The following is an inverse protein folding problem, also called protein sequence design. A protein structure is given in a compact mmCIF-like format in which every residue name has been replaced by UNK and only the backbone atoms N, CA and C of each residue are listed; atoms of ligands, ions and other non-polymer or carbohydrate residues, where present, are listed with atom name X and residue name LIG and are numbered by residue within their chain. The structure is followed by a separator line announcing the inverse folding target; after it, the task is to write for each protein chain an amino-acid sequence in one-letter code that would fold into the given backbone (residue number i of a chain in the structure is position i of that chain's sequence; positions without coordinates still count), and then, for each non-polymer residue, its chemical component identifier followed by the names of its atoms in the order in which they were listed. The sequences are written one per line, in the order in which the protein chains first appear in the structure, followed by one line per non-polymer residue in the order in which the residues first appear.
data_IF_389189626902
#
_entry.id   IF_389189626902
#
_cell.length_a   1.000
_cell.length_b   1.000
_cell.length_c   1.000
_cell.angle_alpha   90.00
_cell.angle_beta   90.00
_cell.angle_gamma   90.00
#
_symmetry.space_group_name_H-M   'P 1'
#
loop_
_entity.id
_entity.type
_entity.pdbx_description
1 polymer ?
#
# COMPACT_ATOMS: atom_id res chain seq x y z
N UNK A 1 -17.20 -33.96 52.36
CA UNK A 1 -16.50 -34.42 51.33
C UNK A 1 -16.86 -33.98 49.55
N UNK A 2 -18.34 -34.43 49.51
CA UNK A 2 -18.69 -34.53 47.87
C UNK A 2 -18.98 -33.40 47.33
N UNK A 3 -18.92 -32.02 48.45
CA UNK A 3 -19.09 -30.05 47.93
C UNK A 3 -17.70 -30.23 47.42
N UNK A 4 -16.72 -30.35 47.51
CA UNK A 4 -15.31 -29.71 47.37
C UNK A 4 -15.12 -30.32 45.75
N UNK A 5 -15.63 -31.49 45.39
CA UNK A 5 -15.03 -32.46 44.31
C UNK A 5 -16.11 -31.76 43.15
N UNK A 6 -17.25 -31.46 43.39
CA UNK A 6 -18.16 -30.56 42.36
C UNK A 6 -17.52 -29.41 41.89
N UNK A 7 -17.04 -28.42 42.82
CA UNK A 7 -16.35 -27.00 42.75
C UNK A 7 -14.94 -27.25 41.89
N UNK A 8 -14.39 -28.08 42.05
CA UNK A 8 -13.12 -28.47 41.51
C UNK A 8 -13.49 -29.14 40.21
N UNK A 9 -14.60 -29.56 40.03
CA UNK A 9 -14.92 -30.14 38.30
C UNK A 9 -15.31 -29.00 37.25
N UNK A 10 -15.95 -28.29 38.53
CA UNK A 10 -16.43 -26.89 37.71
C UNK A 10 -15.05 -25.94 36.91
N UNK A 11 -14.71 -25.64 37.90
CA UNK A 11 -13.38 -25.19 37.22
C UNK A 11 -12.31 -26.02 36.47
N UNK A 12 -12.41 -27.01 36.24
CA UNK A 12 -11.53 -27.78 35.92
C UNK A 12 -11.86 -27.07 34.10
N UNK A 13 -13.38 -27.54 33.93
CA UNK A 13 -13.65 -27.63 32.71
C UNK A 13 -14.09 -26.00 32.05
N UNK A 14 -14.71 -25.14 33.26
CA UNK A 14 -14.10 -23.71 32.98
C UNK A 14 -12.39 -23.33 32.48
N UNK A 15 -11.41 -24.11 33.03
CA UNK A 15 -10.01 -24.05 32.59
C UNK A 15 -9.78 -24.30 31.06
N UNK A 16 -10.46 -25.98 31.01
CA UNK A 16 -10.62 -26.16 29.50
C UNK A 16 -11.65 -25.37 28.43
N UNK A 17 -12.04 -24.95 28.47
CA UNK A 17 -13.08 -24.12 27.52
C UNK A 17 -12.20 -23.01 27.22
N UNK A 18 -11.52 -22.07 28.63
CA UNK A 18 -10.68 -20.93 27.90
C UNK A 18 -9.74 -21.61 27.33
N UNK A 19 -9.13 -22.76 27.27
CA UNK A 19 -7.62 -23.36 26.25
C UNK A 19 -8.26 -23.76 24.86
N UNK A 20 -9.44 -23.52 24.64
CA UNK A 20 -9.78 -23.79 23.46
C UNK A 20 -10.58 -22.58 22.37
N UNK A 21 -10.31 -21.16 22.98
CA UNK A 21 -10.61 -20.34 22.25
C UNK A 21 -9.74 -20.03 20.75
N UNK A 22 -10.33 -20.59 20.09
CA UNK A 22 -9.93 -20.67 18.45
C UNK A 22 -9.52 -19.05 18.15
N UNK A 23 -7.59 -19.23 17.89
CA UNK A 23 -7.12 -18.55 17.97
C UNK A 23 -7.83 -17.16 16.62
N UNK A 24 -8.21 -16.37 16.82
CA UNK A 24 -8.82 -15.72 15.26
C UNK A 24 -7.41 -15.56 14.19
N UNK A 25 -7.88 -16.29 12.91
CA UNK A 25 -6.92 -16.44 12.31
C UNK A 25 -6.30 -14.59 11.73
N UNK A 26 -5.40 -14.86 11.73
CA UNK A 26 -4.49 -14.01 10.71
C UNK A 26 -4.80 -13.18 9.58
N UNK A 27 -5.52 -11.97 9.43
CA UNK A 27 -5.29 -11.53 7.88
C UNK A 27 -4.15 -10.96 7.56
N UNK A 28 -4.14 -11.33 6.42
CA UNK A 28 -3.09 -10.60 5.52
C UNK A 28 -3.42 -9.52 4.78
N UNK A 29 -2.65 -8.47 4.56
CA UNK A 29 -3.24 -7.26 3.76
C UNK A 29 -1.72 -7.18 3.12
N UNK A 30 -1.88 -8.07 1.74
CA UNK A 30 -1.20 -8.02 0.58
C UNK A 30 -1.11 -6.88 -0.27
N UNK A 31 -0.05 -6.60 -0.78
CA UNK A 31 0.39 -5.28 -1.45
C UNK A 31 1.28 -5.38 -2.88
N UNK A 32 0.45 -5.03 -4.10
CA UNK A 32 1.14 -5.00 -5.08
C UNK A 32 1.14 -3.68 -5.62
N UNK A 33 2.56 -3.74 -5.90
CA UNK A 33 2.50 -2.51 -7.03
C UNK A 33 4.23 -1.88 -7.37
N UNK A 34 4.17 -0.84 -7.19
CA UNK A 34 5.92 -0.38 -8.12
C UNK A 34 6.57 0.47 -7.20
N UNK A 35 7.53 0.86 -7.24
CA UNK A 35 8.85 1.51 -6.58
C UNK A 35 7.93 2.73 -5.26
N UNK A 36 6.85 3.16 -5.60
CA UNK A 36 6.40 3.94 -4.45
C UNK A 36 5.93 3.62 -3.29
N UNK A 37 5.64 2.07 -3.48
CA UNK A 37 4.52 1.43 -2.35
C UNK A 37 6.09 0.32 -1.54
N UNK A 38 7.23 0.08 -2.83
CA UNK A 38 7.80 -1.38 -2.50
C UNK A 38 8.82 -0.68 -0.98
N UNK A 39 9.14 -2.24 -0.79
CA UNK A 39 10.01 -1.73 0.33
C UNK A 39 11.23 -1.51 -0.43
N UNK A 40 12.23 -0.78 0.67
CA UNK A 40 13.57 -0.62 0.16
C UNK A 40 14.85 -0.95 1.37
N UNK A 41 15.79 -1.31 0.47
CA UNK A 41 16.93 -1.52 1.09
C UNK A 41 17.50 -0.27 1.71
N UNK A 42 17.75 -0.75 3.30
CA UNK A 42 18.14 0.32 4.28
C UNK A 42 19.86 0.15 4.61
N UNK A 43 20.64 -0.12 3.15
CA UNK A 43 21.64 -0.30 3.21
C UNK A 43 22.69 1.37 3.47
N UNK A 44 23.55 1.38 3.99
CA UNK A 44 24.21 3.08 3.42
C UNK A 44 23.41 3.91 4.49
N UNK A 45 22.65 3.81 5.65
CA UNK A 45 21.62 4.65 5.58
C UNK A 45 20.50 5.32 4.87
N UNK A 46 20.24 4.47 3.71
CA UNK A 46 19.31 5.07 2.70
C UNK A 46 17.81 5.32 3.35
N UNK A 47 17.49 6.43 3.24
CA UNK A 47 16.37 6.73 3.88
C UNK A 47 14.97 6.93 2.96
N UNK A 48 15.14 6.39 1.72
CA UNK A 48 13.87 5.82 1.22
C UNK A 48 13.23 5.05 1.37
N UNK A 49 11.73 4.98 1.66
CA UNK A 49 10.86 4.40 2.00
C UNK A 49 9.46 4.58 0.96
N UNK A 50 9.05 3.10 0.46
CA UNK A 50 7.83 2.87 -0.34
C UNK A 50 6.71 2.83 1.12
N UNK A 51 5.29 3.54 0.72
CA UNK A 51 4.38 4.23 1.39
C UNK A 51 3.88 2.61 1.85
N UNK A 52 3.96 1.39 1.12
CA UNK A 52 4.05 0.45 1.21
C UNK A 52 4.56 -0.43 2.64
N UNK A 53 5.78 0.00 2.89
CA UNK A 53 6.92 -0.55 3.33
C UNK A 53 6.21 -0.11 4.94
N UNK A 54 6.07 0.81 5.43
CA UNK A 54 5.53 1.19 6.90
C UNK A 54 4.29 1.11 6.85
N UNK A 55 3.55 0.72 6.14
CA UNK A 55 2.05 0.15 6.64
C UNK A 55 1.85 -0.25 7.81
N UNK A 56 2.46 -1.45 7.85
CA UNK A 56 2.72 -2.63 8.96
C UNK A 56 2.59 -1.87 10.38
N UNK A 57 3.13 -0.70 10.69
CA UNK A 57 3.80 0.05 12.28
C UNK A 57 2.33 0.98 12.47
N UNK A 58 0.96 1.18 11.01
CA UNK A 58 0.08 1.80 11.65
C UNK A 58 -1.45 1.06 11.94
N UNK A 59 -1.08 -0.29 12.17
CA UNK A 59 -2.05 -1.34 12.46
C UNK A 59 -1.94 -2.32 13.53
N UNK A 60 -2.80 -3.36 14.18
CA UNK A 60 -2.59 -4.00 15.80
C UNK A 60 -3.64 -4.74 15.42
N UNK A 61 -3.46 -5.93 16.19
CA UNK A 61 -4.26 -7.21 16.35
C UNK A 61 -3.94 -7.98 15.17
N UNK A 62 -4.67 -8.86 14.97
CA UNK A 62 -4.61 -10.07 14.33
C UNK A 62 -4.29 -9.43 12.44
N UNK A 63 -4.02 -8.87 12.46
CA UNK A 63 -3.54 -8.36 11.00
C UNK A 63 -2.14 -8.08 10.78
N UNK A 64 -1.39 -7.99 9.80
CA UNK A 64 0.05 -7.83 8.53
C UNK A 64 -0.41 -7.48 7.73
N UNK A 65 0.92 -7.05 6.90
CA UNK A 65 1.25 -6.38 5.91
C UNK A 65 2.28 -7.29 4.84
N UNK A 66 1.72 -8.02 3.95
CA UNK A 66 3.13 -8.95 3.41
C UNK A 66 3.30 -7.54 1.55
N UNK A 67 4.02 -6.87 1.57
CA UNK A 67 4.20 -5.95 0.67
C UNK A 67 5.19 -7.17 -0.40
N UNK A 68 4.44 -6.91 -1.62
CA UNK A 68 5.10 -7.57 -2.81
C UNK A 68 5.21 -6.54 -3.94
N UNK A 69 5.21 -5.32 -3.42
CA UNK A 69 5.36 -4.56 -4.36
C UNK A 69 7.06 -4.42 -4.83
N UNK A 70 7.18 -4.30 -5.67
CA UNK A 70 8.99 -3.97 -6.65
C UNK A 70 9.16 -2.69 -7.37
N UNK A 71 10.39 -2.48 -7.20
CA UNK A 71 10.88 -1.31 -7.94
C UNK A 71 11.01 -1.26 -9.36
N UNK A 72 10.74 -0.34 -10.13
CA UNK A 72 9.86 -0.20 -11.69
C UNK A 72 9.37 -1.37 -12.27
N UNK A 73 8.41 -1.87 -11.45
CA UNK A 73 7.25 -3.05 -12.12
C UNK A 73 6.14 -2.22 -12.20
N UNK A 74 5.87 -2.67 -13.73
CA UNK A 74 4.32 -2.30 -14.62
C UNK A 74 3.49 -3.37 -13.61
N UNK A 75 2.03 -3.14 -14.00
CA UNK A 75 1.11 -4.25 -13.85
C UNK A 75 1.52 -5.57 -14.81
N UNK A 76 1.98 -5.21 -15.84
CA UNK A 76 2.45 -5.82 -16.84
C UNK A 76 3.37 -6.92 -16.38
N UNK A 77 4.98 -6.25 -16.14
CA UNK A 77 5.67 -6.83 -15.81
C UNK A 77 5.89 -7.57 -14.48
N UNK A 78 4.96 -7.24 -13.83
CA UNK A 78 4.66 -8.16 -12.64
C UNK A 78 3.86 -9.15 -12.21
N UNK A 79 3.07 -9.46 -13.63
CA UNK A 79 2.33 -10.51 -14.25
C UNK A 79 3.35 -12.02 -14.88
N UNK A 80 4.54 -10.87 -16.18
CA UNK A 80 5.17 -11.52 -16.88
C UNK A 80 6.55 -12.33 -16.30
N UNK A 81 6.72 -11.92 -14.82
CA UNK A 81 7.62 -12.10 -14.31
C UNK A 81 7.25 -13.20 -13.19
N UNK A 82 6.20 -13.91 -13.11
CA UNK A 82 5.46 -14.81 -12.27
C UNK A 82 4.98 -14.23 -10.47
N UNK A 83 5.55 -12.83 -10.58
CA UNK A 83 5.06 -12.09 -9.03
C UNK A 83 3.94 -12.23 -8.42
N UNK A 84 2.67 -12.34 -9.39
CA UNK A 84 1.14 -12.70 -9.00
C UNK A 84 0.74 -13.37 -8.79
N UNK A 85 1.83 -14.80 -9.34
CA UNK A 85 1.52 -16.35 -8.90
C UNK A 85 2.19 -16.45 -7.89
N UNK A 86 3.41 -15.75 -7.13
CA UNK A 86 3.62 -16.14 -5.73
C UNK A 86 2.50 -15.24 -4.59
N UNK A 87 1.70 -14.43 -5.39
CA UNK A 87 0.45 -13.52 -4.23
C UNK A 87 -0.23 -14.47 -3.73
N UNK A 88 -1.03 -14.72 -5.11
CA UNK A 88 -1.83 -16.55 -4.94
C UNK A 88 -1.74 -16.98 -4.60
N UNK A 89 -0.09 -18.15 -4.55
CA UNK A 89 -0.32 -19.03 -3.93
C UNK A 89 -0.06 -19.03 -2.30
N UNK A 90 -0.59 -18.26 -1.50
CA UNK A 90 -0.62 -17.20 -0.21
C UNK A 90 -2.06 -16.56 0.09
N UNK A 91 -2.83 -16.51 -1.00
CA UNK A 91 -3.86 -15.82 -0.45
C UNK A 91 -5.23 -16.67 0.10
N UNK A 92 -5.71 -16.27 0.92
CA UNK A 92 -6.50 -17.33 1.72
C UNK A 92 -7.34 -16.25 1.83
N UNK A 93 -9.08 -17.09 1.87
CA UNK A 93 -10.53 -16.69 2.14
C UNK A 93 -10.07 -15.54 3.73
N UNK A 94 -10.31 -14.44 3.34
CA UNK A 94 -10.47 -13.17 4.62
C UNK A 94 -9.58 -11.69 3.96
N UNK A 95 -8.40 -12.21 3.61
CA UNK A 95 -6.85 -11.36 3.01
C UNK A 95 -7.94 -10.32 2.44
N UNK A 96 -6.74 -9.36 2.26
CA UNK A 96 -7.13 -8.05 1.54
C UNK A 96 -5.75 -7.98 0.33
N UNK A 97 -6.17 -7.16 -0.82
CA UNK A 97 -5.06 -7.52 -1.94
C UNK A 97 -4.88 -5.77 -2.33
N UNK A 98 -4.24 -4.72 -1.91
CA UNK A 98 -4.28 -3.58 -2.49
C UNK A 98 -3.04 -3.10 -3.01
N UNK A 99 -4.06 -2.72 -4.67
CA UNK A 99 -3.61 -2.64 -6.12
C UNK A 99 -3.14 -0.89 -6.10
N UNK A 100 -1.87 -1.14 -6.49
CA UNK A 100 -1.55 0.10 -7.05
C UNK A 100 -0.49 0.47 -8.10
N UNK A 101 -0.52 0.35 -9.15
CA UNK A 101 0.23 0.89 -10.25
C UNK A 101 -0.19 1.81 -11.80
N UNK A 102 0.40 1.87 -12.77
CA UNK A 102 0.60 3.02 -13.05
C UNK A 102 1.81 4.19 -13.96
N UNK A 103 2.64 4.31 -12.66
CA UNK A 103 4.16 4.84 -13.02
C UNK A 103 5.39 4.54 -13.82
N UNK A 104 4.83 2.94 -13.80
CA UNK A 104 5.77 2.00 -14.94
C UNK A 104 5.07 1.71 -16.21
N UNK A 105 3.88 1.67 -15.78
CA UNK A 105 2.56 1.87 -17.23
C UNK A 105 2.61 2.34 -18.37
N UNK A 106 2.72 3.67 -18.27
CA UNK A 106 2.62 4.64 -18.60
C UNK A 106 4.30 4.68 -19.53
N UNK A 107 5.67 4.01 -19.18
CA UNK A 107 6.97 4.20 -19.77
C UNK A 107 6.89 3.26 -20.98
N UNK A 108 7.37 4.12 -22.27
CA UNK A 108 7.64 3.16 -23.32
C UNK A 108 8.33 2.37 -23.83
N UNK A 109 8.61 1.49 -22.55
CA UNK A 109 9.57 0.78 -22.61
C UNK A 109 8.86 -0.62 -22.86
N UNK A 110 8.85 -1.50 -23.91
CA UNK A 110 8.40 -2.50 -23.98
C UNK A 110 8.17 -4.04 -22.94
N UNK A 111 9.34 -4.28 -22.18
CA UNK A 111 9.13 -4.87 -21.04
C UNK A 111 8.28 -4.78 -19.76
N UNK A 112 7.05 -3.46 -19.80
CA UNK A 112 6.44 -2.80 -18.70
C UNK A 112 5.15 -1.69 -19.32
N UNK A 113 5.35 -1.25 -20.73
CA UNK A 113 4.40 -0.66 -21.23
C UNK A 113 3.10 -1.47 -21.40
N UNK A 114 2.26 -1.00 -21.23
CA UNK A 114 0.52 -1.33 -21.68
C UNK A 114 -0.10 0.40 -21.93
N UNK A 115 -1.02 0.10 -22.67
CA UNK A 115 -2.00 0.94 -23.20
C UNK A 115 -3.16 0.98 -22.02
N UNK A 116 -3.13 2.39 -21.74
CA UNK A 116 -4.20 2.79 -20.50
C UNK A 116 -5.67 1.86 -20.59
N UNK A 117 -6.46 1.96 -21.14
CA UNK A 117 -7.47 1.64 -21.69
C UNK A 117 -7.98 -0.04 -22.26
N UNK A 118 -7.01 -0.49 -22.57
CA UNK A 118 -6.68 -1.92 -22.96
C UNK A 118 -6.36 -2.76 -21.92
N UNK A 119 -4.69 -3.32 -22.56
CA UNK A 119 -3.92 -3.95 -21.34
C UNK A 119 -3.40 -3.35 -19.99
N UNK A 120 -3.92 -2.25 -19.87
CA UNK A 120 -3.78 -1.72 -18.29
C UNK A 120 -5.17 -2.13 -17.99
N UNK A 121 -6.15 -1.94 -18.02
CA UNK A 121 -7.15 -2.26 -17.42
C UNK A 121 -7.62 -3.85 -17.39
N UNK A 122 -7.21 -4.54 -18.69
CA UNK A 122 -6.97 -6.40 -18.49
C UNK A 122 -6.27 -6.98 -17.24
N UNK A 123 -4.89 -6.07 -17.33
CA UNK A 123 -4.16 -6.25 -16.34
C UNK A 123 -4.90 -6.18 -14.26
N UNK A 124 -5.40 -5.07 -14.23
CA UNK A 124 -6.33 -4.61 -13.34
C UNK A 124 -7.62 -5.64 -12.55
N UNK A 125 -8.17 -5.71 -13.96
CA UNK A 125 -9.39 -6.76 -13.91
C UNK A 125 -8.85 -8.16 -13.74
N UNK A 126 -7.97 -8.62 -13.95
CA UNK A 126 -7.01 -10.04 -13.67
C UNK A 126 -7.02 -9.99 -12.05
N UNK A 127 -6.10 -8.84 -11.93
CA UNK A 127 -5.98 -8.67 -10.53
C UNK A 127 -7.24 -8.39 -9.19
N UNK A 128 -8.15 -7.77 -9.56
CA UNK A 128 -9.49 -7.99 -9.08
C UNK A 128 -10.00 -9.77 -9.15
N UNK A 129 -10.15 -10.32 -10.06
CA UNK A 129 -11.19 -11.00 -10.43
C UNK A 129 -10.00 -12.24 -9.52
N UNK A 130 -8.80 -12.94 -9.79
CA UNK A 130 -8.41 -13.81 -9.43
C UNK A 130 -7.99 -13.53 -7.85
N UNK A 131 -7.64 -12.18 -7.03
CA UNK A 131 -8.27 -11.96 -5.34
C UNK A 131 -9.29 -12.30 -5.39
N UNK A 132 -10.83 -12.32 -5.76
CA UNK A 132 -11.99 -12.36 -5.58
C UNK A 132 -11.99 -13.97 -5.94
N UNK A 133 -11.54 -14.79 -6.23
CA UNK A 133 -11.55 -16.15 -6.59
C UNK A 133 -11.07 -16.76 -5.60
N UNK A 134 -9.55 -16.43 -4.58
CA UNK A 134 -8.93 -16.69 -3.58
C UNK A 134 -10.36 -16.37 -2.48
N UNK A 135 -11.22 -16.04 -2.18
CA UNK A 135 -12.02 -15.16 -1.10
C UNK A 135 -11.69 -14.55 -0.88
N UNK A 136 -10.82 -13.48 -1.27
CA UNK A 136 -9.80 -12.58 -0.77
C UNK A 136 -10.38 -10.99 -1.82
N UNK A 137 -10.16 -9.92 -0.70
CA UNK A 137 -10.99 -8.47 -1.12
C UNK A 137 -9.91 -7.76 -1.69
N UNK A 138 -10.17 -7.61 -3.14
CA UNK A 138 -8.89 -6.27 -3.60
C UNK A 138 -9.95 -4.82 -3.56
N UNK A 139 -8.22 -4.10 -3.18
CA UNK A 139 -8.75 -2.75 -2.91
C UNK A 139 -7.58 -1.65 -4.22
N UNK A 140 -8.31 -1.22 -5.11
CA UNK A 140 -7.83 -0.42 -5.95
C UNK A 140 -7.33 0.70 -5.55
N UNK A 141 -6.03 0.96 -6.17
CA UNK A 141 -5.51 2.51 -6.17
C UNK A 141 -4.83 3.30 -7.25
N UNK A 142 -5.47 4.73 -8.03
CA UNK A 142 -4.21 5.03 -9.15
C UNK A 142 -2.99 5.35 -8.28
N UNK A 143 -2.15 6.39 -8.72
CA UNK A 143 -0.92 6.44 -9.15
C UNK A 143 -0.98 7.88 -7.70
N UNK A 144 0.18 7.39 -7.12
CA UNK A 144 0.44 8.46 -6.32
C UNK A 144 0.96 10.07 -7.46
N UNK A 145 1.01 11.20 -7.25
CA UNK A 145 1.62 12.57 -7.71
C UNK A 145 3.03 12.05 -8.05
N UNK A 146 3.73 12.65 -9.03
CA UNK A 146 5.10 12.96 -8.55
C UNK A 146 5.23 14.43 -8.85
N UNK A 147 6.27 15.33 -7.52
CA UNK A 147 6.28 16.23 -7.15
C UNK A 147 6.94 17.42 -8.59
N UNK A 148 6.50 16.94 -9.69
CA UNK A 148 6.29 18.09 -10.71
C UNK A 148 5.36 19.23 -10.62
N UNK A 149 5.79 20.24 -10.07
CA UNK A 149 5.18 21.67 -10.52
C UNK A 149 4.92 22.26 -11.80
N UNK A 150 3.89 22.91 -12.31
CA UNK A 150 4.00 23.46 -13.60
C UNK A 150 4.52 24.78 -13.45
N UNK A 151 4.32 25.52 -14.35
CA UNK A 151 5.49 27.05 -14.49
C UNK A 151 4.53 27.81 -13.55
N UNK A 152 3.46 27.73 -13.05
CA UNK A 152 2.75 28.58 -12.32
C UNK A 152 3.10 28.12 -10.97
N UNK A 153 4.08 27.32 -10.47
CA UNK A 153 4.79 26.73 -9.14
C UNK A 153 3.74 26.55 -8.05
N UNK A 154 2.12 26.55 -8.52
CA UNK A 154 1.24 26.21 -7.63
C UNK A 154 0.54 25.29 -7.34
N UNK A 155 0.43 24.79 -8.77
CA UNK A 155 0.03 23.13 -9.35
C UNK A 155 1.14 22.26 -10.05
N UNK A 156 0.44 21.04 -9.78
CA UNK A 156 1.28 19.92 -9.97
C UNK A 156 0.72 19.68 -11.72
N UNK A 157 1.98 19.47 -12.15
CA UNK A 157 1.37 18.73 -13.83
C UNK A 157 1.36 17.73 -13.83
N UNK A 158 0.21 17.66 -14.66
CA UNK A 158 -0.01 15.59 -15.26
C UNK A 158 1.17 15.33 -15.21
N UNK A 159 1.21 14.02 -14.78
CA UNK A 159 2.43 13.24 -15.28
C UNK A 159 2.08 11.97 -15.67
N UNK A 160 0.66 11.64 -15.18
CA UNK A 160 0.04 10.01 -15.85
C UNK A 160 -0.84 9.97 -16.70
N UNK A 161 -1.54 11.23 -17.03
CA UNK A 161 -2.47 10.86 -18.04
C UNK A 161 -3.36 10.13 -17.72
N UNK A 162 -3.94 9.43 -18.76
CA UNK A 162 -5.00 8.05 -18.84
C UNK A 162 -4.60 7.18 -17.63
N UNK A 163 -3.39 6.83 -17.21
CA UNK A 163 -3.38 6.28 -16.21
C UNK A 163 -3.65 6.46 -14.77
N UNK A 164 -4.20 7.76 -14.75
CA UNK A 164 -5.01 8.11 -13.24
C UNK A 164 -6.23 7.53 -13.39
N UNK A 165 -6.70 7.52 -15.20
CA UNK A 165 -8.63 7.78 -14.72
C UNK A 165 -9.02 6.56 -14.92
N UNK A 166 -7.98 5.69 -15.92
CA UNK A 166 -8.24 3.83 -16.12
C UNK A 166 -8.46 3.34 -14.63
N UNK A 167 -7.95 3.06 -13.47
CA UNK A 167 -8.13 2.42 -12.56
C UNK A 167 -9.77 2.90 -11.75
N UNK A 168 -9.92 4.22 -11.60
CA UNK A 168 -11.19 4.98 -11.44
C UNK A 168 -12.47 3.62 -11.95
N UNK A 169 -12.31 3.88 -13.68
CA UNK A 169 -13.08 3.19 -14.53
C UNK A 169 -13.16 1.45 -14.61
N UNK A 170 -11.71 1.01 -14.23
CA UNK A 170 -12.04 -0.14 -13.69
C UNK A 170 -12.81 -0.50 -12.37
N UNK A 171 -12.32 0.61 -11.52
CA UNK A 171 -13.24 -0.03 -10.00
C UNK A 171 -14.74 0.16 -9.98
N UNK A 172 -15.26 0.99 -11.11
CA UNK A 172 -16.79 0.92 -11.29
C UNK A 172 -17.14 0.07 -11.80
N UNK A 173 -16.52 -0.46 -13.32
CA UNK A 173 -16.64 -1.83 -13.82
C UNK A 173 -17.07 -2.99 -12.98
N UNK A 174 -15.57 -3.20 -12.03
CA UNK A 174 -16.09 -4.55 -11.25
C UNK A 174 -16.48 -4.33 -9.90
N UNK A 175 -17.17 -2.98 -9.26
CA UNK A 175 -17.86 -3.11 -8.29
C UNK A 175 -16.60 -3.17 -7.26
N UNK A 176 -15.23 -2.47 -7.22
CA UNK A 176 -14.30 -2.58 -6.16
C UNK A 176 -14.40 -1.01 -5.33
N UNK A 177 -13.94 -1.38 -4.49
CA UNK A 177 -13.37 -0.35 -3.25
C UNK A 177 -12.03 0.36 -3.94
N UNK A 178 -12.57 2.14 -4.27
CA UNK A 178 -10.86 2.53 -4.46
C UNK A 178 -10.77 3.61 -3.91
N UNK A 179 -9.21 4.20 -3.76
CA UNK A 179 -8.92 4.99 -3.23
C UNK A 179 -8.00 5.96 -4.72
N UNK A 180 -8.87 7.37 -4.47
CA UNK A 180 -8.09 8.00 -5.55
C UNK A 180 -6.92 8.67 -4.98
N UNK A 181 -5.77 7.88 -4.78
CA UNK A 181 -4.50 8.31 -4.60
C UNK A 181 -3.80 9.75 -5.26
N UNK A 182 -3.81 9.50 -6.36
CA UNK A 182 -3.21 11.01 -7.22
C UNK A 182 -4.19 12.22 -6.35
N UNK A 183 -5.25 12.51 -6.28
CA UNK A 183 -6.32 13.32 -6.31
C UNK A 183 -5.80 13.70 -4.48
N UNK A 184 -5.51 12.81 -3.50
CA UNK A 184 -5.19 12.64 -2.03
C UNK A 184 -3.89 13.08 -1.98
N UNK A 185 -3.16 13.00 -2.53
CA UNK A 185 -1.39 13.30 -2.62
C UNK A 185 -1.09 14.09 -3.43
N UNK A 186 -1.87 14.83 -4.16
CA UNK A 186 -1.55 16.13 -5.04
C UNK A 186 -2.21 17.01 -4.01
N UNK A 187 -3.46 17.05 -3.57
CA UNK A 187 -3.99 18.01 -2.59
C UNK A 187 -3.02 18.36 -1.30
N UNK A 188 -2.41 17.32 -0.78
CA UNK A 188 -1.42 17.29 0.25
C UNK A 188 0.13 18.01 -0.12
N UNK A 189 0.57 17.72 -1.83
CA UNK A 189 1.73 18.02 -1.75
C UNK A 189 1.52 19.79 -2.87
N UNK A 190 0.41 20.25 -3.05
CA UNK A 190 -0.08 21.47 -3.76
C UNK A 190 -0.07 22.72 -2.43
N UNK A 191 -1.06 21.56 -1.26
CA UNK A 191 -1.06 21.88 -0.06
C UNK A 191 0.13 22.79 1.15
N UNK A 192 1.42 22.17 0.51
CA UNK A 192 2.61 22.26 1.05
C UNK A 192 3.21 22.97 0.10
N UNK A 193 2.91 23.56 -1.04
CA UNK A 193 4.09 23.91 -1.90
C UNK A 193 5.13 23.42 -1.83
N UNK A 194 5.33 24.40 -3.33
CA UNK A 194 6.89 24.26 -4.00
C UNK A 194 8.26 23.63 -3.19
N UNK A 195 8.36 24.24 -2.36
CA UNK A 195 9.52 24.34 -1.49
C UNK A 195 9.58 23.37 0.08
N UNK A 196 8.06 23.64 0.43
CA UNK A 196 7.85 22.65 1.49
C UNK A 196 7.51 21.39 1.57
N UNK A 197 7.28 20.74 -0.04
CA UNK A 197 6.80 19.28 -0.11
C UNK A 197 8.05 18.83 -0.24
N UNK A 198 9.20 19.02 -0.80
CA UNK A 198 10.23 18.42 -0.41
C UNK A 198 10.66 17.82 0.31
N UNK A 199 10.44 17.65 1.55
CA UNK A 199 10.38 16.75 2.63
C UNK A 199 9.42 16.00 2.57
N UNK A 200 8.73 15.62 1.96
CA UNK A 200 8.04 14.08 1.65
C UNK A 200 8.63 13.35 0.61
N UNK A 201 9.48 13.74 -0.34
CA UNK A 201 10.64 13.37 -1.45
C UNK A 201 12.11 12.87 -1.02
N UNK A 202 12.81 12.36 -1.52
CA UNK A 202 14.32 12.12 -1.87
C UNK A 202 15.02 13.08 -2.31
N UNK A 203 14.46 14.34 -1.87
CA UNK A 203 15.38 15.89 -1.39
C UNK A 203 16.72 15.63 -0.50
N UNK A 204 18.19 15.36 -1.03
CA UNK A 204 19.27 14.95 0.13
C UNK A 204 20.18 15.83 -0.14
N UNK A 205 21.13 16.56 0.75
CA UNK A 205 21.91 17.27 0.38
C UNK A 205 23.12 16.07 0.18
N UNK A 206 24.37 16.78 -0.93
CA UNK A 206 26.05 16.14 -0.81
C UNK A 206 26.59 15.86 0.41
N UNK A 207 27.06 14.82 0.79
CA UNK A 207 27.97 14.87 1.64
C UNK A 207 27.17 14.26 3.05
N UNK A 208 26.04 14.61 2.81
CA UNK A 208 25.04 14.27 4.14
C UNK A 208 24.81 12.31 4.27
N UNK A 209 24.75 11.72 3.39
CA UNK A 209 24.28 9.90 3.46
C UNK A 209 25.42 9.65 2.87
N UNK A 210 25.79 7.68 3.25
CA UNK A 210 26.44 7.26 2.34
C UNK A 210 26.45 6.65 1.06
N UNK A 211 24.70 6.44 1.41
CA UNK A 211 23.86 5.75 0.03
C UNK A 211 23.89 6.88 -1.04
N UNK A 212 23.85 8.03 -0.67
CA UNK A 212 23.60 9.60 -1.87
C UNK A 212 24.88 10.54 -1.58
N UNK A 213 26.14 10.23 -1.97
CA UNK A 213 27.26 11.12 -1.88
C UNK A 213 26.86 12.14 -2.74
N UNK A 214 26.84 12.39 -3.39
CA UNK A 214 26.93 13.32 -4.29
C UNK A 214 25.59 14.27 -4.15
N UNK A 215 24.48 13.91 -3.30
CA UNK A 215 22.91 14.07 -2.94
C UNK A 215 22.40 13.56 -4.02
N UNK A 216 20.92 13.42 -3.44
CA UNK A 216 19.72 13.35 -4.60
C UNK A 216 18.62 14.31 -4.58
N UNK A 217 18.00 14.57 -6.07
CA UNK A 217 16.79 15.40 -6.32
C UNK A 217 15.81 14.50 -6.67
N UNK A 218 14.97 13.56 -6.34
CA UNK A 218 13.88 12.71 -6.34
C UNK A 218 12.95 13.31 -6.09
N UNK A 219 11.62 13.65 -7.44
CA UNK A 219 10.54 14.19 -7.33
C UNK A 219 9.21 12.68 -7.10
N UNK A 220 9.87 11.77 -7.47
CA UNK A 220 9.00 10.72 -7.11
C UNK A 220 8.83 9.69 -6.17
N UNK A 221 10.30 8.92 -5.33
CA UNK A 221 9.80 8.35 -4.49
C UNK A 221 10.03 9.05 -3.02
N UNK A 222 9.62 8.54 -2.25
CA UNK A 222 9.30 9.44 -0.31
C UNK A 222 10.10 8.87 0.32
N UNK A 223 10.69 9.76 1.15
CA UNK A 223 11.39 9.47 2.31
C UNK A 223 10.61 9.03 3.68
N UNK A 224 11.69 8.69 4.32
CA UNK A 224 10.62 8.14 5.94
C UNK A 224 9.80 8.73 6.32
N UNK A 225 9.22 10.23 6.34
CA UNK A 225 8.13 11.04 6.95
C UNK A 225 7.45 11.27 5.79
N UNK A 226 7.91 11.37 4.26
CA UNK A 226 6.61 11.38 3.01
C UNK A 226 5.83 9.44 3.15
N UNK A 227 6.63 8.82 3.52
CA UNK A 227 6.00 7.65 3.46
C UNK A 227 5.34 7.07 4.50
N UNK A 228 5.19 7.90 5.83
CA UNK A 228 4.33 7.61 6.46
C UNK A 228 3.19 8.98 6.78
N UNK A 229 3.21 10.03 5.93
CA UNK A 229 2.33 10.63 6.09
C UNK A 229 1.45 9.94 4.52
N UNK A 230 1.86 9.78 3.50
CA UNK A 230 0.77 9.22 2.72
C UNK A 230 0.25 7.93 2.95
N UNK A 231 1.34 7.01 3.26
CA UNK A 231 0.33 5.57 4.13
C UNK A 231 -0.50 5.79 5.03
N UNK A 232 -0.70 6.97 6.00
CA UNK A 232 -1.56 7.30 7.05
C UNK A 232 -2.73 7.80 5.79
N UNK A 233 -2.41 8.64 5.15
CA UNK A 233 -3.50 9.19 4.09
C UNK A 233 -4.16 8.01 3.63
N UNK A 234 -3.50 7.36 2.92
CA UNK A 234 -4.12 6.33 1.77
C UNK A 234 -5.13 5.39 2.90
N UNK A 235 -4.26 4.73 3.73
CA UNK A 235 -4.76 3.69 4.63
C UNK A 235 -6.19 4.58 4.96
N UNK A 236 -6.23 6.01 5.98
CA UNK A 236 -7.76 6.25 6.27
C UNK A 236 -8.59 6.72 5.28
N UNK A 237 -8.05 6.34 3.67
CA UNK A 237 -9.63 6.38 2.68
C UNK A 237 -9.63 5.15 2.77
N UNK A 238 -9.22 4.18 2.74
CA UNK A 238 -8.96 2.65 2.40
C UNK A 238 -10.13 2.83 3.82
N UNK A 239 -9.74 3.20 4.79
CA UNK A 239 -10.74 2.02 6.19
C UNK A 239 -12.07 2.95 5.69
N UNK A 240 -12.59 4.07 4.97
CA UNK A 240 -13.46 4.31 5.11
C UNK A 240 -14.29 3.61 3.77
N UNK A 241 -13.51 3.32 2.56
CA UNK A 241 -13.98 2.26 1.56
C UNK A 241 -14.46 1.05 2.01
N UNK A 242 -13.37 0.36 3.19
CA UNK A 242 -13.65 -0.85 3.46
C UNK A 242 -13.25 -1.07 5.10
N UNK A 243 -14.50 -0.44 5.46
CA UNK A 243 -14.76 -0.32 7.06
C UNK A 243 -14.32 -1.78 8.21
N UNK A 244 -14.15 -2.48 7.25
CA UNK A 244 -14.00 -4.19 8.19
C UNK A 244 -12.71 -3.83 8.51
N UNK A 245 -11.17 -3.06 7.68
CA UNK A 245 -10.33 -2.81 8.05
C UNK A 245 -10.35 -1.54 9.56
N UNK A 246 -11.12 -0.94 9.84
CA UNK A 246 -11.03 -0.01 10.92
C UNK A 246 -10.66 -0.62 11.93
N UNK A 247 -11.15 -1.63 12.73
CA UNK A 247 -10.51 -1.99 13.70
C UNK A 247 -9.35 -2.32 13.95
N UNK A 248 -8.30 -2.37 12.93
CA UNK A 248 -7.29 -2.76 12.90
C UNK A 248 -5.85 -1.82 12.26
N UNK A 249 -6.66 0.12 12.39
CA UNK A 249 -5.90 0.94 12.33
C UNK A 249 -5.78 1.25 13.71
N UNK A 250 -4.32 1.89 14.18
CA UNK A 250 -3.82 2.16 15.34
C UNK A 250 -4.43 4.24 15.22
N UNK A 251 -4.85 4.78 15.34
CA UNK A 251 -5.48 6.20 15.24
C UNK A 251 -4.31 7.07 15.95
N UNK A 252 -3.81 8.13 14.89
CA UNK A 252 -2.73 9.38 14.84
C UNK A 252 -2.53 9.54 16.62
N UNK A 253 -2.93 9.80 17.28
CA UNK A 253 -2.75 10.35 19.00
C UNK A 253 -2.01 8.69 19.30
N UNK A 254 -2.03 7.90 18.95
CA UNK A 254 -1.53 6.72 19.55
C UNK A 254 -0.09 6.09 18.35
N UNK A 255 0.34 6.81 17.38
CA UNK A 255 1.01 6.24 16.17
C UNK A 255 2.28 6.99 16.68
N UNK A 256 3.64 6.21 17.54
CA UNK A 256 4.63 6.38 18.03
C UNK A 256 5.63 6.37 16.38
N UNK A 257 5.67 7.61 15.92
CA UNK A 257 6.66 7.94 15.00
C UNK A 257 7.80 7.58 15.27
N UNK A 258 9.23 7.51 14.87
CA UNK A 258 10.50 7.33 15.28
C UNK A 258 11.72 8.56 15.05
#
# INVERSE_FOLDING_TARGET
MKKISRIAAAALIFILCCAFMPQQPVITIFMIGDSTMANKSLDKGNTERGWGMVLGEMLQGSIRVDNHAVNGRSSKSFIDEGRWDKVLEKLHPGDYVIIQFGHNDEKPKADRHTDPYTSFKDNLHRFIRETREKGATPILLNSIVRRKFDADSIHLADTHGDYVIAPKQVAEEAHVAFVDAELLTRSLVEGMGKEHSKQLFMWVPAGEYEFAPEGKQDDTHLNIQGAHIVARLLFEQIINEVPALRPYYIPVERQRYP
#
